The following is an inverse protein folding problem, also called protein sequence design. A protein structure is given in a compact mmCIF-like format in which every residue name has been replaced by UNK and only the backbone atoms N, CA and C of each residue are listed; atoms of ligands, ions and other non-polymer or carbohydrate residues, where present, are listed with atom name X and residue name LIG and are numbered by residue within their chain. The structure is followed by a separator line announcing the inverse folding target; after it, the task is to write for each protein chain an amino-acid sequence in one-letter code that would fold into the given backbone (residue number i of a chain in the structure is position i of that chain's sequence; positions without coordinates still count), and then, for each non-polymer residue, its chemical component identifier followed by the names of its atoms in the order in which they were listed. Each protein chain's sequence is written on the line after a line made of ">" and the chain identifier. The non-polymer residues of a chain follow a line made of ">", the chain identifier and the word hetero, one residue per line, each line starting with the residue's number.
data_IF_682739448242
#
_entry.id   IF_682739448242
#
_cell.length_a   1.000
_cell.length_b   1.000
_cell.length_c   1.000
_cell.angle_alpha   90.00
_cell.angle_beta   90.00
_cell.angle_gamma   90.00
#
_symmetry.space_group_name_H-M   'P 1'
#
loop_
_entity.id
_entity.type
_entity.pdbx_description
1 polymer ?
#
# COMPACT_ATOMS: atom_id res chain seq x y z
N UNK A 1 16.27 -49.17 -6.51
CA UNK A 1 16.47 -48.86 -5.71
C UNK A 1 17.22 -47.39 -6.26
N UNK A 2 16.51 -46.46 -6.02
CA UNK A 2 16.61 -45.04 -5.83
C UNK A 2 16.24 -44.19 -4.86
N UNK A 3 14.92 -45.12 -4.24
CA UNK A 3 14.14 -43.89 -3.63
C UNK A 3 14.59 -44.09 -1.78
N UNK A 4 15.67 -45.39 -1.56
CA UNK A 4 15.90 -45.54 -0.32
C UNK A 4 17.11 -44.55 0.05
N UNK A 5 17.83 -44.16 -0.36
CA UNK A 5 18.98 -43.23 -0.35
C UNK A 5 18.22 -41.91 -0.28
N UNK A 6 17.51 -41.35 -0.60
CA UNK A 6 17.14 -39.93 -0.43
C UNK A 6 16.41 -39.77 0.93
N UNK A 7 15.55 -40.78 1.25
CA UNK A 7 14.66 -40.40 3.00
C UNK A 7 16.14 -40.79 3.74
N UNK A 8 16.96 -41.59 3.64
CA UNK A 8 17.81 -41.56 4.54
C UNK A 8 19.11 -40.19 4.74
N UNK A 9 19.53 -40.16 3.37
CA UNK A 9 19.94 -38.50 3.28
C UNK A 9 19.08 -37.52 4.23
N UNK A 10 18.14 -37.11 3.59
CA UNK A 10 17.61 -36.27 4.16
C UNK A 10 17.22 -36.49 5.59
N UNK A 11 17.18 -37.56 6.07
CA UNK A 11 17.00 -37.70 7.47
C UNK A 11 18.13 -37.40 8.72
N UNK A 12 19.43 -37.77 8.03
CA UNK A 12 20.37 -37.22 8.66
C UNK A 12 20.90 -35.99 8.70
N UNK A 13 20.26 -35.22 7.32
CA UNK A 13 20.48 -33.41 7.71
C UNK A 13 19.10 -33.35 8.66
N UNK A 14 18.32 -33.44 8.64
CA UNK A 14 17.18 -32.81 9.51
C UNK A 14 17.72 -33.45 11.00
N UNK A 15 18.42 -34.35 11.16
CA UNK A 15 19.05 -34.72 12.46
C UNK A 15 20.13 -34.09 13.20
N UNK A 16 20.81 -33.67 11.99
CA UNK A 16 22.13 -32.66 12.40
C UNK A 16 22.00 -31.71 12.46
N UNK A 17 20.89 -30.81 11.59
CA UNK A 17 20.19 -29.50 11.81
C UNK A 17 19.60 -29.31 13.39
N UNK A 18 18.59 -30.65 13.95
CA UNK A 18 18.29 -30.78 15.04
C UNK A 18 19.22 -30.32 16.61
N UNK A 19 20.30 -31.25 16.11
CA UNK A 19 21.82 -31.49 16.96
C UNK A 19 22.33 -30.22 16.78
N UNK A 20 22.56 -29.05 16.21
CA UNK A 20 23.30 -27.81 15.36
C UNK A 20 22.25 -26.78 16.26
N UNK A 21 20.81 -27.08 15.84
CA UNK A 21 19.58 -26.21 17.24
C UNK A 21 19.69 -26.43 18.61
N UNK A 22 20.34 -27.74 19.00
CA UNK A 22 20.20 -27.78 20.61
C UNK A 22 21.59 -27.20 20.79
N UNK A 23 23.13 -26.69 20.33
CA UNK A 23 24.07 -26.79 20.19
C UNK A 23 24.32 -25.29 19.95
N UNK A 24 23.15 -24.47 19.63
CA UNK A 24 22.87 -23.09 20.12
C UNK A 24 21.89 -22.56 21.09
N UNK A 25 21.78 -23.77 21.58
CA UNK A 25 20.37 -23.54 23.11
C UNK A 25 21.48 -22.88 24.39
N UNK A 26 22.85 -22.71 24.47
CA UNK A 26 23.73 -22.37 25.16
C UNK A 26 24.64 -20.95 25.38
N UNK A 27 24.10 -20.10 24.95
CA UNK A 27 24.46 -18.55 25.14
C UNK A 27 23.48 -18.73 26.58
N UNK A 28 24.50 -18.90 27.61
CA UNK A 28 23.86 -18.54 28.75
C UNK A 28 22.91 -16.95 28.66
N UNK A 29 21.35 -17.30 28.92
CA UNK A 29 20.71 -16.24 28.86
C UNK A 29 20.65 -15.02 30.16
N UNK A 30 21.82 -14.51 29.04
CA UNK A 30 22.36 -13.13 29.86
C UNK A 30 21.19 -12.24 30.41
N UNK A 31 19.88 -12.56 30.80
CA UNK A 31 18.91 -12.17 30.92
C UNK A 31 18.07 -12.68 32.01
N UNK A 32 18.63 -14.23 32.66
CA UNK A 32 18.16 -14.90 33.44
C UNK A 32 18.29 -15.11 34.63
N UNK A 33 18.11 -14.02 35.38
CA UNK A 33 18.67 -14.86 36.76
C UNK A 33 17.66 -15.61 37.80
N UNK A 34 18.18 -16.38 38.40
CA UNK A 34 16.57 -17.10 38.97
C UNK A 34 16.65 -16.63 40.30
N UNK A 35 17.20 -15.96 40.25
CA UNK A 35 16.98 -15.21 42.43
C UNK A 35 16.44 -13.64 41.78
N UNK A 36 15.93 -13.22 40.54
CA UNK A 36 15.40 -12.33 40.46
C UNK A 36 13.76 -12.33 41.34
N UNK A 37 13.31 -11.30 42.29
CA UNK A 37 11.86 -11.56 42.49
C UNK A 37 10.95 -11.81 41.45
N UNK A 38 9.79 -12.86 41.03
CA UNK A 38 9.15 -12.94 40.52
C UNK A 38 8.50 -12.13 40.10
N UNK A 39 8.53 -10.32 40.01
CA UNK A 39 7.45 -9.52 39.65
C UNK A 39 8.11 -9.46 37.84
N UNK A 40 7.44 -9.89 36.88
CA UNK A 40 7.37 -10.00 35.60
C UNK A 40 7.72 -8.26 35.19
N UNK A 41 7.14 -7.70 35.94
CA UNK A 41 7.13 -5.82 35.36
C UNK A 41 8.14 -5.48 36.42
N UNK A 42 9.40 -5.55 35.76
CA UNK A 42 10.33 -4.20 36.53
C UNK A 42 9.75 -3.10 35.91
N UNK A 43 9.73 -3.23 34.18
CA UNK A 43 9.49 -2.01 33.47
C UNK A 43 7.62 -1.90 33.24
N UNK A 44 6.90 -0.85 33.91
CA UNK A 44 5.66 -1.26 33.97
C UNK A 44 5.64 -0.01 32.62
N UNK A 45 5.89 0.53 32.14
CA UNK A 45 5.31 1.32 31.01
C UNK A 45 6.56 1.91 30.58
N UNK A 46 7.07 1.93 28.71
CA UNK A 46 8.10 2.76 28.32
C UNK A 46 7.35 3.61 27.00
N UNK A 47 7.35 4.97 27.32
CA UNK A 47 6.89 6.05 26.31
C UNK A 47 7.76 6.69 25.61
N UNK A 48 7.32 7.45 23.69
CA UNK A 48 7.81 8.08 23.10
C UNK A 48 6.62 9.03 22.80
N UNK A 49 6.43 10.16 23.31
CA UNK A 49 5.38 10.93 23.11
C UNK A 49 4.34 10.36 23.88
N UNK A 50 3.27 9.87 23.00
CA UNK A 50 1.62 9.56 22.88
C UNK A 50 2.24 8.18 22.75
N UNK A 51 3.15 7.34 22.05
CA UNK A 51 3.15 5.84 22.00
C UNK A 51 3.57 5.33 23.13
N UNK A 52 3.29 4.45 23.49
CA UNK A 52 3.88 3.24 24.38
C UNK A 52 4.17 1.77 23.98
N UNK A 53 5.03 1.34 24.61
CA UNK A 53 5.92 0.44 23.74
C UNK A 53 5.43 -0.85 24.27
N UNK A 54 5.36 -2.34 23.04
CA UNK A 54 4.83 -2.96 23.88
C UNK A 54 6.63 -3.86 24.71
N UNK A 55 6.15 -4.45 25.47
CA UNK A 55 7.32 -4.79 26.79
C UNK A 55 7.08 -6.65 27.16
N UNK A 56 7.88 -7.32 26.72
CA UNK A 56 8.11 -8.19 27.13
C UNK A 56 9.09 -8.81 28.04
N UNK A 57 9.24 -8.20 29.36
CA UNK A 57 9.28 -8.31 30.04
C UNK A 57 11.10 -9.57 30.49
N UNK A 58 10.05 -10.89 29.69
CA UNK A 58 10.40 -12.14 30.21
C UNK A 58 12.05 -11.92 29.29
N UNK A 59 11.47 -11.93 27.93
CA UNK A 59 12.50 -11.89 26.78
C UNK A 59 13.72 -10.77 27.09
N UNK A 60 12.91 -9.28 27.92
CA UNK A 60 13.81 -8.32 27.92
C UNK A 60 13.89 -7.15 26.74
N UNK A 61 12.76 -7.17 25.79
CA UNK A 61 12.70 -6.63 24.42
C UNK A 61 11.36 -5.76 24.76
N UNK A 62 12.11 -4.43 24.36
CA UNK A 62 11.02 -3.20 24.42
C UNK A 62 10.81 -3.12 22.89
N UNK A 63 9.60 -3.15 22.25
CA UNK A 63 9.39 -2.52 21.01
C UNK A 63 8.13 -1.32 20.81
N UNK A 64 9.00 -0.34 20.28
CA UNK A 64 8.05 0.62 19.67
C UNK A 64 7.74 0.64 18.00
N UNK A 65 6.18 0.78 17.91
CA UNK A 65 6.19 1.17 16.42
C UNK A 65 5.59 2.77 16.60
N UNK A 66 6.69 4.01 15.88
CA UNK A 66 6.38 5.10 16.04
C UNK A 66 5.38 5.75 14.87
N UNK A 67 4.87 7.13 14.89
CA UNK A 67 4.24 7.80 14.10
C UNK A 67 5.72 8.11 12.76
N UNK A 68 5.24 8.07 11.63
CA UNK A 68 6.18 7.80 10.18
C UNK A 68 7.20 9.42 10.55
N UNK A 69 6.79 10.20 10.74
CA UNK A 69 7.48 11.22 11.31
C UNK A 69 8.49 11.54 12.82
N UNK A 70 8.58 11.03 13.46
CA UNK A 70 9.43 10.59 14.72
C UNK A 70 10.91 10.45 14.40
N UNK A 71 11.29 11.38 14.47
CA UNK A 71 13.14 11.66 14.46
C UNK A 71 13.65 10.66 15.53
N UNK A 72 14.15 9.79 14.97
CA UNK A 72 14.86 8.51 15.94
C UNK A 72 16.34 8.70 16.21
N UNK A 73 16.47 9.67 15.57
CA UNK A 73 17.89 10.07 16.49
C UNK A 73 17.60 10.59 17.77
N UNK A 74 16.55 11.22 17.82
CA UNK A 74 16.53 12.15 19.20
C UNK A 74 15.26 12.06 19.79
N UNK A 75 14.98 10.83 20.58
CA UNK A 75 13.51 10.76 21.14
C UNK A 75 13.58 10.88 22.56
N UNK A 76 12.62 11.25 23.55
CA UNK A 76 12.35 11.41 24.92
C UNK A 76 12.06 10.03 25.06
N UNK A 77 12.92 9.28 26.22
CA UNK A 77 12.21 7.84 27.38
C UNK A 77 11.26 8.32 27.96
N UNK A 78 9.90 7.77 28.32
CA UNK A 78 9.45 8.12 29.53
C UNK A 78 9.05 7.03 30.06
N UNK A 79 9.64 6.67 31.31
CA UNK A 79 9.86 5.28 31.40
C UNK A 79 9.37 4.79 32.92
N UNK A 80 8.65 4.26 33.63
CA UNK A 80 7.75 4.05 34.41
C UNK A 80 8.43 2.31 35.30
N UNK A 81 8.66 2.75 36.17
CA UNK A 81 8.98 1.33 37.31
C UNK A 81 8.63 1.57 38.43
N UNK A 82 8.61 0.07 39.19
CA UNK A 82 8.40 0.26 40.56
C UNK A 82 9.04 1.06 41.41
N UNK A 83 8.90 1.52 42.77
CA UNK A 83 9.27 2.35 43.52
C UNK A 83 11.06 1.27 43.97
N UNK A 84 12.37 2.04 44.01
CA UNK A 84 13.54 1.59 44.35
C UNK A 84 14.13 0.69 43.08
N UNK A 85 13.25 0.46 41.65
CA UNK A 85 13.97 0.29 40.63
C UNK A 85 14.82 1.83 40.20
N UNK A 86 16.18 1.58 39.66
CA UNK A 86 16.54 2.52 38.45
C UNK A 86 16.65 2.14 37.47
N UNK A 87 16.33 2.76 36.48
CA UNK A 87 16.43 2.36 34.82
C UNK A 87 17.74 3.40 34.12
N UNK A 88 18.25 2.96 33.49
CA UNK A 88 19.45 3.24 32.62
C UNK A 88 19.46 2.73 31.00
N UNK A 89 19.23 4.08 30.18
CA UNK A 89 19.23 5.34 30.42
C UNK A 89 17.42 5.95 31.46
N UNK A 90 18.11 6.90 31.77
CA UNK A 90 16.98 7.53 32.73
C UNK A 90 15.95 8.23 32.17
N UNK A 91 14.34 7.84 32.58
CA UNK A 91 12.92 8.68 32.65
C UNK A 91 13.64 9.78 32.13
N UNK A 92 12.67 10.23 31.18
CA UNK A 92 13.26 12.10 30.70
C UNK A 92 14.64 11.72 29.55
N UNK A 93 15.24 10.83 29.39
CA UNK A 93 17.12 11.26 28.92
C UNK A 93 16.16 11.36 27.43
N UNK A 94 16.80 11.69 26.19
CA UNK A 94 17.09 11.80 25.10
C UNK A 94 18.22 11.09 24.21
N UNK A 95 17.94 10.51 23.57
CA UNK A 95 18.41 8.86 23.07
C UNK A 95 18.56 8.70 21.58
N UNK A 96 19.11 8.12 21.02
CA UNK A 96 19.38 8.00 19.87
C UNK A 96 18.52 6.31 19.33
N UNK A 97 17.84 5.95 18.60
CA UNK A 97 17.12 4.85 18.44
C UNK A 97 16.98 4.31 17.08
N UNK A 98 18.11 5.08 16.16
CA UNK A 98 18.37 4.61 14.68
C UNK A 98 18.80 2.96 14.60
N UNK A 99 19.64 2.82 16.11
CA UNK A 99 19.72 1.22 16.12
C UNK A 99 19.19 0.83 17.29
N UNK A 100 19.25 -0.95 17.77
CA UNK A 100 18.71 -1.28 19.35
C UNK A 100 19.64 -0.67 20.43
N UNK A 101 18.75 -0.27 21.35
CA UNK A 101 19.64 0.54 21.94
C UNK A 101 19.37 -0.11 23.66
N UNK A 102 20.02 -0.59 24.41
CA UNK A 102 20.01 -1.40 25.73
C UNK A 102 19.72 -0.33 26.57
N UNK A 103 18.65 -1.13 27.53
CA UNK A 103 18.32 -0.40 28.95
C UNK A 103 18.03 -1.40 29.64
N UNK A 104 19.33 -0.69 30.81
CA UNK A 104 19.54 -1.68 32.38
C UNK A 104 18.46 -1.39 33.21
N UNK A 105 17.62 -1.66 34.02
CA UNK A 105 17.32 -1.96 35.69
C UNK A 105 17.32 -2.29 36.55
N UNK A 106 17.88 -1.75 37.65
CA UNK A 106 18.47 -2.21 38.78
C UNK A 106 17.50 -1.61 39.75
N UNK A 107 17.88 -2.70 40.66
CA UNK A 107 17.21 -3.07 42.31
C UNK A 107 17.89 -3.52 43.32
N UNK A 108 18.14 -2.73 44.00
CA UNK A 108 19.61 -3.12 44.63
C UNK A 108 20.59 -3.69 44.23
N UNK A 109 21.29 -4.55 44.24
CA UNK A 109 22.29 -4.90 43.45
C UNK A 109 22.14 -6.08 42.03
N UNK A 110 21.08 -6.27 41.85
CA UNK A 110 20.85 -7.17 40.75
C UNK A 110 20.03 -5.93 39.75
N UNK A 111 20.47 -6.44 38.47
CA UNK A 111 20.27 -5.60 37.50
C UNK A 111 19.42 -6.98 36.12
N UNK A 112 18.84 -6.29 35.58
CA UNK A 112 18.02 -6.77 34.01
C UNK A 112 18.46 -5.86 32.73
N UNK A 113 18.73 -6.61 31.97
CA UNK A 113 18.97 -6.07 30.73
C UNK A 113 17.59 -5.97 29.65
N UNK A 114 17.59 -5.22 29.31
CA UNK A 114 16.46 -4.93 28.13
C UNK A 114 17.19 -4.56 26.57
N UNK A 115 16.37 -4.87 25.57
CA UNK A 115 16.67 -3.96 23.84
C UNK A 115 15.30 -3.47 23.65
N UNK A 116 15.68 -2.19 23.33
CA UNK A 116 14.83 -1.33 23.12
C UNK A 116 14.88 -1.33 21.58
N UNK A 117 13.80 -1.58 20.36
CA UNK A 117 13.72 -1.33 19.08
C UNK A 117 12.76 -0.58 18.96
N UNK A 118 13.05 0.17 17.92
CA UNK A 118 12.33 1.55 17.68
C UNK A 118 12.02 1.09 15.77
N UNK A 119 11.35 1.25 15.39
CA UNK A 119 10.73 1.47 14.18
C UNK A 119 9.74 2.59 13.73
N UNK A 120 9.78 3.41 12.60
CA UNK A 120 8.51 3.87 12.77
C UNK A 120 7.44 3.46 11.30
N UNK A 121 6.52 3.89 11.50
CA UNK A 121 5.21 3.41 10.40
C UNK A 121 5.71 3.92 8.97
N UNK A 122 6.07 3.71 7.72
CA UNK A 122 6.02 3.56 6.75
C UNK A 122 4.80 4.84 5.95
N UNK A 123 5.58 5.96 6.00
CA UNK A 123 4.50 6.96 5.14
C UNK A 123 5.56 7.44 3.65
N UNK A 124 6.42 6.56 3.03
CA UNK A 124 6.52 7.17 1.68
C UNK A 124 5.72 7.04 0.77
N UNK A 125 5.38 7.65 -0.42
CA UNK A 125 4.74 7.19 -1.95
C UNK A 125 5.79 6.72 -2.62
N UNK A 126 5.80 5.48 -3.11
CA UNK A 126 6.62 4.84 -4.11
C UNK A 126 6.04 5.21 -5.58
N UNK A 127 5.99 6.01 -6.51
CA UNK A 127 5.68 5.49 -8.00
C UNK A 127 6.94 4.78 -8.79
N UNK A 128 6.23 3.43 -8.99
CA UNK A 128 7.24 2.56 -9.71
C UNK A 128 6.72 2.54 -11.34
N UNK A 129 8.13 2.14 -12.17
CA UNK A 129 8.02 2.61 -13.69
C UNK A 129 8.99 1.55 -13.84
N UNK A 130 8.91 1.27 -15.49
CA UNK A 130 10.22 0.73 -16.12
C UNK A 130 10.97 1.53 -16.37
N UNK A 131 10.93 2.97 -16.28
CA UNK A 131 11.92 3.72 -16.36
C UNK A 131 12.85 4.06 -15.50
N UNK A 132 14.34 4.31 -15.73
CA UNK A 132 15.30 4.63 -14.56
C UNK A 132 14.63 5.54 -14.05
N UNK A 133 14.42 6.56 -14.40
CA UNK A 133 13.92 8.19 -14.11
C UNK A 133 12.54 8.78 -14.22
N UNK A 134 12.11 9.56 -14.07
CA UNK A 134 11.38 10.62 -14.29
C UNK A 134 11.46 11.35 -15.95
N UNK A 135 12.12 11.64 -15.91
CA UNK A 135 13.08 12.17 -17.04
C UNK A 135 13.23 10.88 -18.44
N UNK A 136 13.23 9.72 -18.10
CA UNK A 136 13.07 8.83 -18.91
C UNK A 136 12.18 8.29 -19.53
N UNK A 137 10.65 8.72 -18.77
CA UNK A 137 9.19 7.72 -19.22
C UNK A 137 9.36 8.44 -20.47
N UNK A 138 8.71 7.44 -21.46
CA UNK A 138 8.40 7.95 -22.59
C UNK A 138 7.21 8.48 -23.06
N UNK A 139 6.04 7.74 -21.99
CA UNK A 139 4.79 8.50 -22.01
C UNK A 139 4.30 9.31 -21.32
N UNK A 140 3.42 10.30 -21.77
CA UNK A 140 3.27 11.78 -21.36
C UNK A 140 2.87 11.56 -20.66
N UNK A 141 1.61 10.82 -20.54
CA UNK A 141 0.59 10.82 -19.05
C UNK A 141 1.42 10.04 -18.13
N UNK A 142 1.87 9.03 -18.04
CA UNK A 142 2.87 8.30 -16.91
C UNK A 142 3.99 9.45 -16.63
N UNK A 143 4.40 9.99 -17.37
CA UNK A 143 5.82 11.02 -17.12
C UNK A 143 4.44 12.14 -15.86
N UNK A 144 3.88 12.75 -16.82
CA UNK A 144 2.64 14.07 -15.98
C UNK A 144 2.46 13.30 -14.65
N UNK A 145 1.92 11.98 -14.70
CA UNK A 145 1.53 11.46 -13.08
C UNK A 145 2.52 11.25 -12.31
N UNK A 146 3.71 10.68 -12.90
CA UNK A 146 5.28 11.18 -11.89
C UNK A 146 5.55 12.18 -11.22
N UNK A 147 5.23 13.20 -11.86
CA UNK A 147 5.90 14.32 -11.71
C UNK A 147 4.81 15.21 -11.00
N UNK A 148 4.03 15.15 -11.07
CA UNK A 148 2.59 15.29 -9.54
C UNK A 148 2.84 15.31 -8.94
N UNK A 149 2.86 13.36 -8.75
CA UNK A 149 3.11 12.95 -7.40
C UNK A 149 4.17 13.37 -6.61
N UNK A 150 5.16 13.49 -7.58
CA UNK A 150 6.54 14.18 -6.90
C UNK A 150 6.72 15.64 -6.00
N UNK A 151 5.73 16.12 -6.87
CA UNK A 151 5.63 17.73 -6.41
C UNK A 151 4.46 17.90 -5.32
N UNK A 152 3.22 16.65 -5.13
CA UNK A 152 2.34 16.56 -4.35
C UNK A 152 2.84 15.85 -3.08
N UNK A 153 3.68 15.05 -3.24
CA UNK A 153 4.62 14.50 -1.86
C UNK A 153 5.82 14.83 -1.27
N UNK A 154 6.75 15.65 -2.35
CA UNK A 154 8.04 16.11 -1.81
C UNK A 154 8.98 15.06 -0.94
N UNK A 155 9.56 15.49 0.16
CA UNK A 155 10.33 14.65 0.94
C UNK A 155 9.52 13.12 1.38
N UNK A 156 8.43 12.98 0.59
CA UNK A 156 7.77 11.26 1.08
C UNK A 156 7.69 10.83 -0.21
N UNK A 157 8.16 11.58 -1.10
CA UNK A 157 8.18 10.73 -2.50
C UNK A 157 9.05 10.02 -2.93
N UNK A 158 8.95 8.56 -3.48
CA UNK A 158 10.65 8.29 -4.16
C UNK A 158 10.17 7.55 -5.13
N UNK A 159 10.77 7.63 -6.28
CA UNK A 159 10.62 6.17 -7.62
C UNK A 159 11.48 5.94 -7.89
N UNK A 160 10.76 4.43 -7.99
CA UNK A 160 12.13 3.53 -7.90
C UNK A 160 11.46 2.45 -9.25
N UNK A 161 12.25 2.40 -9.73
CA UNK A 161 12.52 1.53 -11.33
C UNK A 161 12.19 0.21 -10.62
N UNK A 162 11.64 -0.68 -11.78
CA UNK A 162 11.35 -1.99 -11.56
C UNK A 162 12.40 -2.89 -11.50
N UNK A 163 13.57 -2.46 -11.83
CA UNK A 163 14.92 -3.08 -11.93
C UNK A 163 15.36 -2.97 -10.61
N UNK A 164 15.26 -1.89 -9.73
CA UNK A 164 15.79 -1.83 -8.41
C UNK A 164 14.65 -1.85 -7.28
N UNK A 165 13.70 -2.45 -8.26
CA UNK A 165 12.32 -2.90 -6.94
C UNK A 165 12.51 -4.05 -6.06
N UNK A 166 12.54 -4.69 -4.93
CA UNK A 166 12.81 -5.26 -4.02
C UNK A 166 11.91 -4.93 -2.69
N UNK A 167 11.79 -6.39 -2.14
CA UNK A 167 11.08 -5.79 -0.38
C UNK A 167 11.56 -5.18 0.25
N UNK A 168 12.56 -4.41 0.36
CA UNK A 168 13.74 -3.93 1.30
C UNK A 168 13.54 -2.67 0.71
N UNK A 169 13.56 -2.43 -0.26
CA UNK A 169 13.24 -0.77 -1.36
C UNK A 169 11.37 -0.33 -0.77
N UNK A 170 10.94 -1.52 -0.17
CA UNK A 170 9.37 -0.90 0.05
C UNK A 170 9.37 -0.75 1.55
N UNK A 171 10.51 -1.11 2.35
CA UNK A 171 10.44 -0.94 3.98
C UNK A 171 9.60 0.37 4.31
N UNK A 172 9.86 1.50 3.75
CA UNK A 172 10.07 2.91 4.06
C UNK A 172 8.54 3.38 3.32
N UNK A 173 7.91 2.31 2.89
CA UNK A 173 6.92 3.12 1.47
C UNK A 173 5.13 2.42 2.31
N UNK A 174 4.34 3.21 2.35
CA UNK A 174 3.09 2.98 2.96
C UNK A 174 2.33 3.00 1.69
N UNK A 175 2.11 3.50 0.58
CA UNK A 175 1.62 3.57 -0.93
C UNK A 175 2.79 3.25 -1.87
N UNK A 176 2.38 2.40 -2.83
CA UNK A 176 2.92 2.36 -4.12
C UNK A 176 1.59 2.81 -5.03
N UNK A 177 1.96 3.62 -5.69
CA UNK A 177 1.50 4.36 -6.86
C UNK A 177 1.82 3.40 -8.30
N UNK A 178 1.50 2.61 -9.05
CA UNK A 178 1.81 2.44 -10.42
C UNK A 178 0.88 3.02 -11.18
N UNK A 179 1.06 4.02 -11.94
CA UNK A 179 0.67 4.26 -13.17
C UNK A 179 1.15 3.74 -14.48
N UNK A 180 0.40 3.50 -15.50
CA UNK A 180 0.92 3.19 -17.09
C UNK A 180 0.07 3.04 -18.19
N UNK A 181 0.29 3.88 -19.10
CA UNK A 181 -0.30 3.89 -20.04
C UNK A 181 0.72 3.35 -21.07
N UNK A 182 0.25 3.08 -22.97
CA UNK A 182 1.21 2.91 -23.87
C UNK A 182 -0.05 2.87 -25.05
N UNK A 183 0.74 3.90 -26.24
CA UNK A 183 -0.49 3.60 -27.56
C UNK A 183 0.05 2.34 -27.91
N UNK A 184 -1.10 2.11 -28.63
CA UNK A 184 -1.52 0.45 -29.08
C UNK A 184 -1.03 -0.89 -28.32
N UNK A 185 -1.30 -0.97 -27.07
CA UNK A 185 -1.05 -1.71 -26.19
C UNK A 185 -1.63 -1.68 -24.94
N UNK A 186 -2.34 -3.21 -24.61
CA UNK A 186 -2.58 -2.96 -23.09
C UNK A 186 -2.13 -3.92 -21.88
N UNK A 187 -1.13 -4.66 -22.41
CA UNK A 187 0.13 -5.43 -21.49
C UNK A 187 1.32 -4.07 -21.14
N UNK A 188 1.04 -5.02 -19.58
CA UNK A 188 2.32 -4.59 -18.79
C UNK A 188 3.38 -4.69 -19.11
N UNK A 189 4.34 -3.85 -18.46
CA UNK A 189 6.03 -4.05 -18.94
C UNK A 189 6.20 -5.19 -18.15
N UNK A 190 6.82 -6.30 -19.07
CA UNK A 190 7.56 -7.27 -18.14
C UNK A 190 8.42 -7.25 -16.99
N UNK A 191 8.89 -6.70 -17.13
CA UNK A 191 9.80 -5.98 -15.77
C UNK A 191 8.81 -5.56 -14.58
N UNK A 192 7.62 -5.42 -14.99
CA UNK A 192 6.65 -5.30 -13.70
C UNK A 192 6.12 -7.11 -13.48
N UNK A 193 6.06 -7.76 -14.18
CA UNK A 193 5.19 -8.94 -14.29
C UNK A 193 6.49 -9.78 -13.59
N UNK A 194 7.55 -9.65 -13.51
CA UNK A 194 8.90 -10.70 -12.92
C UNK A 194 9.10 -9.83 -11.53
N UNK A 195 8.25 -8.93 -11.15
CA UNK A 195 8.40 -7.99 -9.89
C UNK A 195 7.05 -8.74 -8.84
N UNK A 196 5.76 -9.56 -9.44
CA UNK A 196 4.36 -10.26 -9.25
C UNK A 196 4.86 -10.56 -7.64
N UNK A 197 5.78 -10.99 -7.56
CA UNK A 197 5.80 -11.79 -6.29
C UNK A 197 6.07 -10.69 -5.23
N UNK A 198 6.82 -9.62 -5.06
CA UNK A 198 7.33 -8.86 -4.46
C UNK A 198 6.60 -7.30 -3.92
N UNK A 199 5.49 -7.57 -4.96
CA UNK A 199 4.47 -6.61 -4.74
C UNK A 199 2.82 -7.56 -3.96
N UNK A 200 3.16 -9.00 -4.59
CA UNK A 200 2.11 -9.61 -3.63
C UNK A 200 2.69 -9.44 -2.27
N UNK A 201 3.75 -9.79 -1.95
CA UNK A 201 4.04 -9.79 -0.70
C UNK A 201 4.04 -8.44 0.03
N UNK A 202 4.27 -7.74 -0.41
CA UNK A 202 4.74 -6.36 0.26
C UNK A 202 2.43 -5.76 0.52
N UNK A 203 1.52 -6.41 -0.84
CA UNK A 203 0.63 -6.49 -0.07
C UNK A 203 -0.02 -6.83 0.90
N UNK A 204 0.83 -8.44 1.05
CA UNK A 204 0.16 -9.00 2.11
C UNK A 204 0.51 -9.12 3.47
N UNK A 205 1.94 -8.31 3.58
CA UNK A 205 2.38 -7.60 4.55
C UNK A 205 1.67 -5.85 4.99
N UNK A 206 0.42 -5.62 4.21
CA UNK A 206 -0.56 -4.44 4.86
C UNK A 206 0.42 -2.92 3.98
N UNK A 207 1.00 -3.61 2.99
CA UNK A 207 1.60 -2.34 2.13
C UNK A 207 -0.14 -1.68 1.30
N UNK A 208 -0.05 -0.91 0.59
CA UNK A 208 -1.44 -0.45 -0.29
C UNK A 208 -0.95 0.38 -1.72
N UNK A 209 -1.58 -0.26 -2.01
CA UNK A 209 -1.29 0.13 -3.81
C UNK A 209 -2.83 1.01 -4.90
N UNK A 210 -2.15 2.08 -5.03
CA UNK A 210 -3.07 2.65 -6.03
C UNK A 210 -2.43 2.74 -7.58
N UNK A 211 -3.47 1.82 -8.23
CA UNK A 211 -3.35 1.22 -9.92
C UNK A 211 -4.27 2.51 -10.66
N UNK A 212 -3.03 2.80 -11.48
CA UNK A 212 -3.90 3.78 -12.40
C UNK A 212 -3.78 3.06 -14.42
N UNK A 213 -4.65 3.81 -15.45
CA UNK A 213 -4.44 3.11 -16.42
C UNK A 213 -4.61 1.57 -16.47
N UNK A 214 -3.71 1.12 -17.76
CA UNK A 214 -3.06 0.12 -17.39
C UNK A 214 -3.02 -1.10 -16.40
N UNK A 215 -2.56 -0.35 -15.83
CA UNK A 215 -2.01 -0.75 -14.66
C UNK A 215 -2.79 -1.38 -13.63
N UNK A 216 -4.11 -1.27 -13.75
CA UNK A 216 -4.94 -1.74 -13.35
C UNK A 216 -5.32 -3.08 -13.21
N UNK A 217 -4.52 -3.93 -14.43
CA UNK A 217 -4.72 -5.44 -14.77
C UNK A 217 -3.61 -5.80 -13.94
N UNK A 218 -3.17 -5.48 -12.81
CA UNK A 218 -2.05 -5.59 -11.79
C UNK A 218 -2.82 -6.23 -11.07
N UNK A 219 -4.06 -5.55 -10.33
CA UNK A 219 -5.18 -7.01 -9.63
C UNK A 219 -5.12 -8.34 -9.81
N UNK A 220 -5.25 -8.40 -11.31
CA UNK A 220 -5.39 -10.01 -11.38
C UNK A 220 -4.00 -10.50 -11.57
N UNK A 221 -2.82 -10.03 -12.03
CA UNK A 221 -1.91 -10.33 -11.54
C UNK A 221 -1.05 -10.98 -10.59
N UNK A 222 -1.22 -9.98 -9.85
CA UNK A 222 -0.86 -10.88 -8.14
C UNK A 222 -2.29 -11.16 -7.61
N UNK A 223 -3.40 -12.00 -7.91
CA UNK A 223 -4.52 -12.73 -7.84
C UNK A 223 -5.76 -12.11 -6.71
N UNK A 224 -5.23 -10.27 -6.38
CA UNK A 224 -6.12 -10.03 -6.09
C UNK A 224 -7.85 -9.97 -6.56
N UNK A 225 -7.69 -9.68 -7.92
CA UNK A 225 -9.07 -10.17 -8.48
C UNK A 225 -8.68 -11.20 -8.93
N UNK A 226 -9.95 -12.06 -9.53
CA UNK A 226 -9.50 -13.42 -9.64
C UNK A 226 -11.41 -13.27 -10.44
N UNK A 227 -11.83 -12.04 -10.84
CA UNK A 227 -13.04 -12.27 -11.74
C UNK A 227 -12.95 -12.56 -13.27
N UNK A 228 -11.65 -12.63 -13.76
CA UNK A 228 -11.55 -12.71 -14.95
C UNK A 228 -12.87 -11.62 -16.07
N UNK A 229 -13.04 -10.54 -15.12
CA UNK A 229 -13.72 -9.81 -15.69
C UNK A 229 -13.31 -8.36 -16.50
N UNK A 230 -11.67 -8.13 -15.94
CA UNK A 230 -11.34 -7.04 -16.60
C UNK A 230 -11.03 -7.11 -18.28
N UNK A 231 -11.81 -7.15 -19.17
CA UNK A 231 -12.03 -7.09 -20.12
C UNK A 231 -11.82 -5.57 -21.34
N UNK A 232 -12.56 -4.92 -20.82
CA UNK A 232 -13.18 -3.28 -21.54
C UNK A 232 -11.02 -2.75 -21.32
N UNK A 233 -10.78 -3.50 -22.90
CA UNK A 233 -9.52 -2.53 -22.80
C UNK A 233 -9.31 -1.37 -23.93
N UNK A 234 -9.29 -0.06 -24.47
CA UNK A 234 -9.02 0.91 -24.94
C UNK A 234 -7.37 1.31 -24.85
N UNK A 235 -6.93 1.25 -26.07
CA UNK A 235 -5.38 1.78 -26.14
C UNK A 235 -4.96 1.94 -27.71
N UNK A 236 -6.01 2.50 -28.16
CA UNK A 236 -6.16 3.17 -29.14
C UNK A 236 -5.34 4.51 -29.70
N UNK A 237 -5.28 4.98 -31.22
CA UNK A 237 -4.55 6.49 -31.42
C UNK A 237 -5.13 7.51 -30.80
N UNK A 238 -6.41 7.54 -29.70
CA UNK A 238 -7.74 8.68 -29.38
C UNK A 238 -8.23 8.89 -30.69
N UNK A 239 -9.32 10.08 -30.60
CA UNK A 239 -10.03 10.72 -31.34
C UNK A 239 -10.22 12.23 -30.74
N UNK A 240 -11.16 13.09 -31.86
CA UNK A 240 -11.58 14.33 -31.33
C UNK A 240 -13.14 14.07 -31.06
N UNK A 241 -12.81 14.76 -29.74
CA UNK A 241 -14.49 14.66 -29.52
C UNK A 241 -14.62 16.15 -28.45
N UNK A 242 -15.53 17.04 -28.94
CA UNK A 242 -16.12 18.73 -28.34
C UNK A 242 -16.78 18.36 -26.91
N UNK A 243 -17.21 17.07 -26.45
CA UNK A 243 -18.03 16.77 -25.08
C UNK A 243 -17.09 16.79 -23.83
N UNK A 244 -17.68 17.26 -23.00
CA UNK A 244 -16.95 16.88 -21.87
C UNK A 244 -17.38 15.25 -21.34
N UNK A 245 -16.15 14.41 -20.87
CA UNK A 245 -16.34 13.46 -20.57
C UNK A 245 -16.23 13.12 -18.78
N UNK A 246 -17.11 12.63 -17.98
CA UNK A 246 -17.27 12.61 -16.71
C UNK A 246 -17.42 11.17 -15.99
N UNK A 247 -17.38 11.41 -14.72
CA UNK A 247 -17.43 9.81 -13.91
C UNK A 247 -18.77 10.34 -13.05
N UNK A 248 -19.49 9.07 -13.42
CA UNK A 248 -20.26 9.31 -12.01
C UNK A 248 -19.72 8.22 -10.88
N UNK A 249 -20.44 8.63 -9.96
CA UNK A 249 -19.98 8.08 -8.55
C UNK A 249 -20.97 6.97 -8.60
N UNK A 250 -21.92 6.45 -9.07
CA UNK A 250 -22.74 5.43 -8.74
C UNK A 250 -23.05 5.31 -10.23
N UNK A 251 -24.79 4.80 -10.52
CA UNK A 251 -25.31 4.80 -12.03
C UNK A 251 -26.57 5.39 -11.46
N UNK A 252 -26.43 6.52 -12.22
CA UNK A 252 -27.66 7.47 -11.50
C UNK A 252 -27.72 7.80 -10.14
N UNK A 253 -26.79 7.63 -9.60
CA UNK A 253 -26.40 7.69 -8.14
C UNK A 253 -27.39 6.52 -7.47
N UNK A 254 -27.97 5.61 -7.97
CA UNK A 254 -28.43 4.17 -7.02
C UNK A 254 -27.45 3.93 -6.35
N UNK A 255 -26.03 3.75 -6.88
CA UNK A 255 -25.51 3.16 -6.26
C UNK A 255 -24.55 4.15 -5.53
N UNK A 256 -25.02 5.17 -4.61
CA UNK A 256 -24.28 6.04 -4.45
C UNK A 256 -22.61 6.06 -4.06
N UNK A 257 -21.86 6.11 -4.43
CA UNK A 257 -20.46 6.30 -3.91
C UNK A 257 -19.78 7.62 -3.61
N UNK A 258 -20.59 8.68 -4.03
CA UNK A 258 -19.89 10.45 -3.54
C UNK A 258 -19.71 10.79 -2.29
N UNK A 259 -20.63 10.14 -1.31
CA UNK A 259 -19.41 10.04 0.33
C UNK A 259 -18.29 9.13 0.33
N UNK A 260 -17.26 7.94 -0.48
CA UNK A 260 -16.52 7.90 -0.28
C UNK A 260 -15.25 8.95 -0.39
N UNK A 261 -14.05 8.66 0.52
CA UNK A 261 -13.19 9.30 0.45
C UNK A 261 -12.46 9.33 -0.84
N UNK A 262 -12.75 8.99 -2.13
CA UNK A 262 -11.99 8.97 -2.94
C UNK A 262 -12.63 10.73 -3.37
N UNK A 263 -13.53 11.36 -3.17
CA UNK A 263 -14.35 12.36 -3.85
C UNK A 263 -14.00 13.68 -2.22
N UNK A 264 -13.99 13.10 -1.42
CA UNK A 264 -13.57 14.50 -0.30
C UNK A 264 -13.21 14.09 1.05
N UNK A 265 -11.14 13.45 0.82
CA UNK A 265 -10.75 13.37 1.62
C UNK A 265 -9.98 14.12 1.86
N UNK A 266 -9.03 14.60 1.51
CA UNK A 266 -8.08 15.98 1.24
C UNK A 266 -8.37 17.33 0.82
N UNK A 267 -9.14 16.86 -0.87
CA UNK A 267 -9.73 18.15 -1.29
C UNK A 267 -10.81 17.20 -1.83
N UNK A 268 -11.59 18.08 -1.73
CA UNK A 268 -13.49 18.62 -2.46
C UNK A 268 -13.28 18.16 -3.67
N UNK A 269 -13.84 16.99 -4.71
CA UNK A 269 -14.06 16.50 -5.63
C UNK A 269 -15.32 17.97 -6.66
N UNK A 270 -15.03 18.51 -7.35
CA UNK A 270 -16.10 19.38 -8.13
C UNK A 270 -17.14 18.43 -8.96
N UNK A 271 -18.40 19.22 -8.73
CA UNK A 271 -19.70 18.43 -9.51
C UNK A 271 -19.86 19.63 -10.62
N UNK A 272 -20.34 18.90 -12.12
CA UNK A 272 -21.13 19.58 -12.87
C UNK A 272 -22.46 19.42 -12.12
N UNK A 273 -23.68 20.22 -13.04
CA UNK A 273 -25.14 20.62 -12.62
C UNK A 273 -25.61 19.34 -12.64
N UNK A 274 -25.24 18.33 -12.96
CA UNK A 274 -26.05 16.80 -12.50
C UNK A 274 -25.55 16.16 -11.53
N UNK A 275 -24.19 16.84 -10.74
CA UNK A 275 -23.94 15.98 -9.64
C UNK A 275 -22.69 14.97 -10.47
N UNK A 276 -22.75 14.79 -11.71
CA UNK A 276 -21.46 14.13 -12.31
C UNK A 276 -20.00 14.38 -12.04
N UNK A 277 -19.28 13.95 -11.32
CA UNK A 277 -17.69 14.39 -12.01
C UNK A 277 -16.80 14.46 -13.43
N UNK A 278 -16.87 15.89 -13.44
CA UNK A 278 -16.62 15.97 -14.92
C UNK A 278 -14.18 15.67 -14.88
N UNK A 279 -14.00 14.79 -15.53
CA UNK A 279 -12.68 14.53 -15.90
C UNK A 279 -12.04 15.05 -16.83
N UNK A 280 -12.62 15.41 -18.00
CA UNK A 280 -11.58 15.50 -19.57
C UNK A 280 -12.75 16.31 -19.73
N UNK A 281 -12.21 17.73 -20.51
CA UNK A 281 -12.99 18.69 -21.44
C UNK A 281 -12.77 18.52 -22.85
N UNK A 282 -13.70 18.69 -23.43
CA UNK A 282 -13.59 19.04 -25.25
C UNK A 282 -12.06 19.22 -25.71
N UNK A 283 -11.54 17.90 -26.95
CA UNK A 283 -10.66 18.49 -27.55
C UNK A 283 -9.82 16.97 -28.01
N UNK A 284 -8.97 16.61 -28.54
CA UNK A 284 -8.46 15.18 -28.67
C UNK A 284 -8.26 14.28 -26.65
N UNK A 285 -8.49 13.05 -27.44
CA UNK A 285 -8.29 12.13 -26.08
C UNK A 285 -8.41 11.44 -26.43
N UNK A 286 -7.23 10.39 -25.78
CA UNK A 286 -6.75 8.73 -25.83
C UNK A 286 -8.03 7.98 -25.84
N UNK A 287 -8.45 8.03 -24.63
CA UNK A 287 -10.05 6.98 -24.38
C UNK A 287 -9.07 5.63 -24.08
N UNK A 288 -7.96 5.94 -23.48
CA UNK A 288 -7.57 4.69 -23.11
C UNK A 288 -8.23 3.64 -21.25
N UNK A 289 -8.83 2.83 -21.86
CA UNK A 289 -10.20 2.63 -21.00
C UNK A 289 -9.59 1.30 -20.56
N UNK A 290 -9.56 0.55 -19.15
CA UNK A 290 -8.98 -0.69 -18.55
C UNK A 290 -10.26 -1.20 -17.61
N UNK A 291 -11.27 -1.11 -18.28
CA UNK A 291 -12.45 -1.73 -17.11
C UNK A 291 -13.18 -2.98 -16.73
N UNK A 292 -13.39 -3.19 -16.30
CA UNK A 292 -14.43 -4.70 -16.09
C UNK A 292 -15.60 -4.99 -16.86
N UNK A 293 -15.90 -5.81 -17.58
CA UNK A 293 -17.63 -6.34 -17.80
C UNK A 293 -17.93 -6.99 -17.11
N UNK A 294 -19.15 -6.70 -16.39
CA UNK A 294 -20.17 -7.08 -15.76
C UNK A 294 -21.02 -8.08 -16.10
N UNK A 295 -21.58 -7.99 -16.76
CA UNK A 295 -22.50 -8.85 -17.78
C UNK A 295 -22.73 -10.20 -18.08
N UNK A 296 -21.20 -11.10 -17.50
CA UNK A 296 -21.81 -12.84 -17.59
C UNK A 296 -21.98 -12.89 -15.70
N UNK A 297 -22.34 -11.59 -14.96
CA UNK A 297 -22.54 -11.89 -13.65
C UNK A 297 -24.19 -12.03 -13.27
N UNK A 298 -24.37 -12.78 -12.82
CA UNK A 298 -26.02 -13.35 -12.36
C UNK A 298 -26.71 -13.56 -13.63
N UNK A 299 -26.90 -13.04 -14.76
CA UNK A 299 -27.70 -13.34 -15.74
C UNK A 299 -26.88 -13.23 -16.96
N UNK A 300 -27.12 -13.49 -18.28
CA UNK A 300 -26.66 -12.89 -19.90
C UNK A 300 -27.43 -11.40 -19.93
N UNK A 301 -26.19 -10.55 -19.70
CA UNK A 301 -26.39 -8.73 -19.96
C UNK A 301 -26.30 -8.05 -18.75
N UNK A 302 -26.17 -7.06 -18.97
CA UNK A 302 -26.09 -5.80 -17.89
C UNK A 302 -27.12 -5.39 -17.08
N UNK A 303 -27.63 -6.06 -15.96
CA UNK A 303 -28.38 -5.62 -15.29
C UNK A 303 -28.15 -5.80 -13.30
N UNK A 304 -29.06 -4.86 -12.90
CA UNK A 304 -29.28 -4.40 -11.55
C UNK A 304 -28.81 -5.05 -10.58
N UNK A 305 -27.88 -5.01 -9.55
CA UNK A 305 -27.58 -6.05 -8.75
C UNK A 305 -25.92 -6.54 -8.72
N UNK A 306 -25.18 -6.12 -10.27
CA UNK A 306 -23.88 -6.77 -10.60
C UNK A 306 -22.75 -6.15 -9.58
N UNK A 307 -22.72 -5.09 -9.10
CA UNK A 307 -22.13 -4.53 -8.43
C UNK A 307 -21.89 -4.95 -7.01
N UNK A 308 -22.88 -5.58 -6.37
CA UNK A 308 -23.29 -6.05 -5.13
C UNK A 308 -22.69 -7.39 -5.25
N UNK A 309 -22.93 -8.21 -6.68
CA UNK A 309 -22.66 -9.35 -6.63
C UNK A 309 -20.94 -9.71 -6.87
N UNK A 310 -20.26 -8.64 -7.42
CA UNK A 310 -19.22 -8.36 -7.48
C UNK A 310 -18.31 -7.75 -6.82
N UNK A 311 -18.66 -7.21 -5.84
CA UNK A 311 -18.09 -7.17 -4.11
C UNK A 311 -18.54 -8.42 -3.41
N UNK A 312 -19.84 -8.86 -3.77
CA UNK A 312 -19.88 -10.75 -2.99
C UNK A 312 -18.51 -11.65 -3.31
N UNK A 313 -18.43 -11.75 -4.40
CA UNK A 313 -17.44 -12.93 -5.08
C UNK A 313 -16.24 -12.56 -5.08
N UNK A 314 -16.01 -11.09 -5.32
CA UNK A 314 -14.40 -10.93 -5.41
C UNK A 314 -14.34 -9.34 -4.48
N UNK A 315 -15.09 -9.12 -3.43
CA UNK A 315 -14.34 -8.43 -2.56
C UNK A 315 -13.89 -6.88 -3.53
N UNK A 316 -14.39 -6.77 -4.71
CA UNK A 316 -14.14 -4.71 -5.12
C UNK A 316 -15.46 -4.54 -4.72
N UNK A 317 -15.26 -3.42 -4.35
CA UNK A 317 -16.22 -2.10 -3.99
C UNK A 317 -16.21 -1.52 -5.32
N UNK A 318 -17.20 -1.29 -5.87
CA UNK A 318 -17.60 -0.35 -7.25
C UNK A 318 -17.29 0.64 -6.53
N UNK A 319 -16.56 1.68 -7.19
CA UNK A 319 -16.82 3.22 -6.68
C UNK A 319 -17.39 4.56 -7.77
N UNK A 320 -17.07 3.96 -8.93
CA UNK A 320 -17.84 4.58 -10.03
C UNK A 320 -17.82 4.31 -11.46
N UNK A 321 -18.66 4.81 -12.20
CA UNK A 321 -18.63 4.10 -13.79
C UNK A 321 -18.25 5.64 -14.59
N UNK A 322 -18.56 5.51 -15.87
CA UNK A 322 -18.30 6.65 -16.77
C UNK A 322 -19.69 7.14 -16.39
N UNK A 323 -19.49 8.44 -16.57
CA UNK A 323 -21.11 9.09 -16.23
C UNK A 323 -22.24 8.71 -17.76
N UNK A 324 -23.59 8.74 -17.41
CA UNK A 324 -24.45 8.45 -18.76
C UNK A 324 -24.45 7.14 -18.68
N UNK A 325 -23.85 5.95 -18.56
CA UNK A 325 -24.04 4.34 -18.20
C UNK A 325 -25.48 4.34 -17.40
N UNK A 326 -26.40 3.70 -18.06
CA UNK A 326 -27.34 3.24 -17.58
C UNK A 326 -27.82 2.21 -16.29
N UNK A 327 -26.84 1.20 -16.36
CA UNK A 327 -26.82 0.33 -15.68
C UNK A 327 -25.53 -0.66 -15.09
N UNK A 328 -25.37 -1.56 -14.25
CA UNK A 328 -24.30 -2.58 -13.60
C UNK A 328 -23.57 -2.55 -14.22
N UNK A 329 -23.48 -2.33 -15.48
CA UNK A 329 -22.35 -3.18 -16.18
C UNK A 329 -20.49 -2.66 -16.09
N UNK A 330 -20.14 -1.53 -15.92
CA UNK A 330 -18.65 -1.25 -16.68
C UNK A 330 -18.14 -0.37 -15.55
N UNK A 331 -17.87 -1.02 -13.96
CA UNK A 331 -16.86 -0.23 -13.52
C UNK A 331 -15.69 -0.23 -13.48
N UNK A 332 -15.22 1.11 -13.32
CA UNK A 332 -13.85 1.85 -13.65
C UNK A 332 -13.02 2.58 -12.78
N UNK A 333 -13.30 2.65 -11.46
CA UNK A 333 -13.06 2.80 -10.28
C UNK A 333 -13.35 1.49 -9.00
N UNK A 334 -12.66 0.65 -8.59
CA UNK A 334 -12.71 -0.31 -7.88
C UNK A 334 -11.70 0.02 -6.60
N UNK A 335 -12.30 -0.08 -5.38
CA UNK A 335 -11.66 -0.79 -4.28
C UNK A 335 -11.76 -1.98 -3.86
N UNK A 336 -10.49 -2.82 -3.92
CA UNK A 336 -9.94 -4.21 -3.02
C UNK A 336 -9.42 -4.00 -1.68
N UNK A 337 -10.67 -3.89 -0.58
CA UNK A 337 -10.36 -4.05 0.76
C UNK A 337 -9.52 -4.95 1.32
N UNK A 338 -8.76 -5.15 1.96
CA UNK A 338 -7.93 -5.78 3.28
C UNK A 338 -9.52 -6.98 3.61
N UNK A 339 -8.49 -7.87 3.04
CA UNK A 339 -8.84 -9.10 3.94
C UNK A 339 -7.72 -10.21 4.69
N UNK A 340 -8.04 -11.51 4.55
CA UNK A 340 -7.09 -12.72 5.75
C UNK A 340 -6.24 -12.51 4.97
N UNK A 341 -5.94 -12.61 3.56
CA UNK A 341 -4.94 -12.95 2.58
C UNK A 341 -4.18 -11.61 2.15
N UNK A 342 -4.46 -10.67 1.72
CA UNK A 342 -4.01 -9.72 2.01
C UNK A 342 -4.54 -7.98 2.50
N UNK A 343 -3.79 -7.81 3.95
CA UNK A 343 -3.82 -7.12 4.57
C UNK A 343 -3.77 -5.30 4.20
N UNK A 344 -3.43 -5.58 2.87
CA UNK A 344 -3.17 -4.23 2.19
C UNK A 344 -4.45 -4.24 1.68
N UNK A 345 -4.77 -3.01 0.72
CA UNK A 345 -5.61 -2.07 -0.09
C UNK A 345 -4.90 -1.69 -1.13
N UNK A 346 -5.92 -1.91 -1.78
CA UNK A 346 -5.82 -1.11 -2.99
C UNK A 346 -6.99 -0.88 -3.67
N UNK A 347 -6.63 0.91 -4.01
CA UNK A 347 -7.48 1.19 -5.33
C UNK A 347 -6.88 1.30 -7.08
N UNK A 348 -7.97 0.98 -7.40
CA UNK A 348 -7.69 0.64 -9.37
C UNK A 348 -8.72 2.12 -9.93
N UNK A 349 -8.31 2.58 -10.95
CA UNK A 349 -8.99 3.69 -11.58
C UNK A 349 -8.17 3.37 -12.94
N UNK A 350 -9.50 3.01 -13.70
CA UNK A 350 -9.11 2.47 -15.18
C UNK A 350 -9.65 3.64 -16.22
N UNK A 351 -10.77 4.25 -15.99
CA UNK A 351 -11.57 4.88 -16.41
C UNK A 351 -10.64 6.13 -17.61
N UNK A 352 -10.73 5.38 -18.93
CA UNK A 352 -9.95 6.16 -19.81
C UNK A 352 -9.84 8.03 -19.84
N UNK A 353 -10.76 8.40 -19.59
CA UNK A 353 -10.96 10.23 -19.66
C UNK A 353 -9.79 10.41 -17.95
N UNK A 354 -9.28 9.54 -17.51
CA UNK A 354 -8.17 9.86 -16.43
C UNK A 354 -6.60 10.16 -16.61
N UNK A 355 -7.01 11.16 -18.23
CA UNK A 355 -5.94 11.67 -18.55
C UNK A 355 -5.08 12.62 -18.24
N UNK A 356 -3.86 12.01 -17.45
CA UNK A 356 -2.38 13.24 -17.20
C UNK A 356 -2.05 14.67 -18.37
N UNK A 357 -1.97 14.39 -19.55
CA UNK A 357 -1.56 15.20 -20.64
C UNK A 357 -1.94 15.04 -21.53
N UNK A 358 -2.40 16.10 -22.28
CA UNK A 358 -2.84 16.41 -23.57
C UNK A 358 -1.97 16.54 -24.76
N UNK A 359 -2.78 15.24 -25.89
CA UNK A 359 -1.84 15.33 -27.25
C UNK A 359 -1.74 16.40 -27.65
N UNK A 360 -3.27 17.47 -27.58
CA UNK A 360 -3.45 18.66 -28.43
C UNK A 360 -2.66 19.86 -28.10
N UNK A 361 -2.23 19.70 -26.95
CA UNK A 361 -1.66 21.07 -25.90
C UNK A 361 -2.05 21.63 -25.55
N UNK A 362 -3.44 21.17 -24.92
CA UNK A 362 -4.72 22.01 -24.29
C UNK A 362 -4.31 21.95 -22.96
N UNK A 363 -5.17 23.12 -22.09
CA UNK A 363 -4.85 22.62 -20.64
C UNK A 363 -6.34 22.02 -20.25
N UNK A 364 -6.75 20.85 -19.60
CA UNK A 364 -7.61 20.28 -19.32
C UNK A 364 -8.11 20.66 -17.83
N UNK A 365 -9.58 21.83 -18.37
CA UNK A 365 -10.19 22.58 -17.68
C UNK A 365 -10.54 21.93 -16.06
N UNK A 366 -10.53 20.33 -16.34
CA UNK A 366 -10.87 19.39 -15.47
C UNK A 366 -9.52 18.46 -14.32
N UNK A 367 -8.69 19.14 -14.52
CA UNK A 367 -7.39 18.11 -14.32
C UNK A 367 -7.29 18.28 -12.84
N UNK A 368 -7.72 19.45 -12.18
CA UNK A 368 -7.77 19.49 -10.56
C UNK A 368 -8.77 18.52 -10.40
N UNK A 369 -9.75 17.79 -10.77
CA UNK A 369 -10.33 16.52 -9.88
C UNK A 369 -9.88 14.99 -10.30
N UNK A 370 -8.94 15.05 -11.70
CA UNK A 370 -8.35 14.20 -11.84
C UNK A 370 -7.17 13.86 -10.84
N UNK A 371 -6.33 14.60 -11.09
CA UNK A 371 -5.29 15.14 -9.29
C UNK A 371 -6.48 14.61 -8.18
N UNK A 372 -7.29 15.68 -7.38
CA UNK A 372 -8.05 15.63 -6.77
C UNK A 372 -8.45 13.67 -6.37
N UNK A 373 -8.90 13.07 -6.95
CA UNK A 373 -9.27 12.01 -7.17
C UNK A 373 -7.79 10.89 -6.90
N UNK A 374 -7.25 11.21 -7.71
CA UNK A 374 -5.77 10.35 -7.21
C UNK A 374 -5.12 10.66 -5.92
N UNK A 375 -4.88 12.21 -5.18
CA UNK A 375 -4.84 12.60 -4.03
C UNK A 375 -5.36 11.70 -3.10
N UNK A 376 -6.41 12.01 -2.91
CA UNK A 376 -7.74 11.58 -2.34
C UNK A 376 -7.38 10.17 -2.29
N UNK A 377 -7.15 9.16 -2.96
CA UNK A 377 -7.37 7.68 -3.15
C UNK A 377 -6.00 7.35 -2.11
N UNK A 378 -4.72 8.07 -2.99
CA UNK A 378 -3.69 8.25 -2.14
C UNK A 378 -3.43 8.30 -0.47
N UNK A 379 -4.25 9.60 -0.17
CA UNK A 379 -4.07 9.91 1.46
C UNK A 379 -4.85 9.11 1.88
N UNK A 380 -6.27 8.32 1.72
CA UNK A 380 -7.06 7.40 2.22
C UNK A 380 -6.20 6.25 2.34
N UNK A 381 -5.67 5.54 1.39
CA UNK A 381 -4.88 4.57 1.60
C UNK A 381 -3.60 4.91 2.73
N UNK A 382 -3.32 5.77 2.68
CA UNK A 382 -2.22 6.04 3.74
C UNK A 382 -2.67 5.73 5.43
N UNK A 383 -4.05 6.05 5.29
CA UNK A 383 -4.60 5.53 6.69
C UNK A 383 -5.28 4.28 6.69
N UNK A 384 -4.99 3.62 5.84
CA UNK A 384 -5.34 2.51 6.57
C UNK A 384 -4.36 1.29 6.76
#
# INVERSE_FOLDING_TARGET
>A
MKNILIKTFQLKYVLLLVIATITYSCEERQNYDDELPSTLNIIESVKIGQTSATIDNLSGVVDFVLPSNTNLSSVVLDIKSPDGVIVSPASGATVNLTSPLELTAKTGNKKRHYIINARVLPNQIAFISDATSIATIVDEDVKAAAQWAKNTYGSRFVFIPFADLTINSLKTVNVVFFFYDTQGTSALPQASLDKKNILTQYLVEGGKMLLGGMATSYAEVIGRDKSGLLTIKGNGIGFVDAGTWSIDGGINFQNDQRNNPIYNFTQVISTDSNGYFPVINGGYKEDHNNLWDLGPLLAPGHQKGQFAEFENLYGGKVLAVWSGVGDECCPGIIEFKSNSVYAGTIIAIGIGGMEWAMNDGRTNTYASNIQGIYRNSIDYLNTK
#
